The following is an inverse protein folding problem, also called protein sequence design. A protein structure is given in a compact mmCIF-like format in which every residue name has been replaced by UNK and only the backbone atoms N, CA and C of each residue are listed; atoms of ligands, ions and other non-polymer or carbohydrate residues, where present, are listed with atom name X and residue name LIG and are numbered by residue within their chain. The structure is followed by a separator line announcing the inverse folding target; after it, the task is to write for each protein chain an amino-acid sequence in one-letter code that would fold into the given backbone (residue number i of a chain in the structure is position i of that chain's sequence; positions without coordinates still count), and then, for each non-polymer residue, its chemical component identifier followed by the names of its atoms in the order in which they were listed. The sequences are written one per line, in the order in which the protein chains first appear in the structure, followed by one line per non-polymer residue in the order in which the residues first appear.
data_IF_798422993600
#
_entry.id   IF_798422993600
#
_cell.length_a   1.000
_cell.length_b   1.000
_cell.length_c   1.000
_cell.angle_alpha   90.00
_cell.angle_beta   90.00
_cell.angle_gamma   90.00
#
_symmetry.space_group_name_H-M   'P 1'
#
loop_
_entity.id
_entity.type
_entity.pdbx_description
1 polymer ?
#
# COMPACT_ATOMS: atom_id res chain seq x y z
N UNK A 1 30.35 -59.53 -20.54
CA UNK A 1 31.12 -58.25 -20.79
C UNK A 1 29.84 -57.16 -20.54
N UNK A 2 30.41 -56.09 -20.03
CA UNK A 2 29.80 -55.31 -18.93
C UNK A 2 28.88 -54.74 -20.24
N UNK A 3 27.71 -54.02 -19.60
CA UNK A 3 26.89 -52.75 -19.61
C UNK A 3 26.26 -52.07 -18.31
N UNK A 4 27.64 -50.73 -18.66
CA UNK A 4 27.30 -50.09 -17.27
C UNK A 4 25.49 -49.34 -16.93
N UNK A 5 25.06 -49.38 -15.82
CA UNK A 5 23.89 -48.10 -15.56
C UNK A 5 24.20 -47.92 -14.41
N UNK A 6 24.19 -46.35 -15.27
CA UNK A 6 24.27 -44.90 -14.29
C UNK A 6 23.06 -45.23 -12.89
N UNK A 7 23.71 -45.45 -11.87
CA UNK A 7 22.95 -45.24 -10.73
C UNK A 7 22.96 -43.66 -10.17
N UNK A 8 21.37 -42.73 -10.46
CA UNK A 8 21.47 -41.55 -10.44
C UNK A 8 21.45 -41.13 -9.04
N UNK A 9 22.26 -40.13 -8.35
CA UNK A 9 22.52 -39.76 -7.53
C UNK A 9 20.86 -38.83 -6.74
N UNK A 10 20.22 -39.35 -5.84
CA UNK A 10 19.46 -38.10 -5.36
C UNK A 10 19.63 -37.62 -4.55
N UNK A 11 20.10 -36.13 -4.77
CA UNK A 11 20.24 -35.59 -3.56
C UNK A 11 18.67 -35.45 -2.19
N UNK A 12 19.13 -35.86 -1.34
CA UNK A 12 18.22 -35.45 -0.02
C UNK A 12 17.73 -33.89 -0.32
N UNK A 13 17.04 -33.54 -0.70
CA UNK A 13 16.33 -32.03 -0.81
C UNK A 13 15.93 -32.22 0.71
N UNK A 14 16.70 -31.28 1.76
CA UNK A 14 16.10 -31.01 3.12
C UNK A 14 14.09 -30.24 2.87
N UNK A 15 13.42 -30.91 4.37
CA UNK A 15 11.84 -30.39 3.82
C UNK A 15 11.60 -28.60 3.85
N UNK A 16 12.64 -27.83 4.19
CA UNK A 16 12.66 -26.44 4.54
C UNK A 16 12.43 -25.64 3.29
N UNK A 17 12.57 -26.06 2.24
CA UNK A 17 12.26 -25.33 0.93
C UNK A 17 10.74 -24.93 0.30
N UNK A 18 10.06 -25.63 1.19
CA UNK A 18 8.69 -26.12 0.82
C UNK A 18 7.76 -24.89 1.37
N UNK A 19 8.07 -23.76 2.47
CA UNK A 19 7.47 -22.70 3.08
C UNK A 19 7.64 -21.51 1.97
N UNK A 20 6.46 -21.24 1.07
CA UNK A 20 6.38 -19.57 1.00
C UNK A 20 7.13 -19.09 2.11
N UNK A 21 7.62 -17.98 1.19
CA UNK A 21 8.47 -16.97 2.17
C UNK A 21 7.67 -16.40 3.22
N UNK A 22 7.94 -15.89 4.02
CA UNK A 22 6.46 -14.74 4.99
C UNK A 22 6.52 -13.74 4.00
N UNK A 23 5.02 -13.51 4.28
CA UNK A 23 4.51 -12.74 3.34
C UNK A 23 5.06 -11.07 3.95
N UNK A 24 5.88 -10.82 4.63
CA UNK A 24 6.39 -9.49 5.57
C UNK A 24 7.73 -9.14 5.58
N UNK A 25 8.48 -9.64 4.68
CA UNK A 25 10.01 -9.56 4.27
C UNK A 25 10.29 -8.35 2.89
N UNK A 26 9.19 -8.69 2.42
CA UNK A 26 10.04 -7.95 1.08
C UNK A 26 9.98 -6.36 1.15
N UNK A 27 11.17 -6.22 0.53
CA UNK A 27 11.91 -4.92 0.49
C UNK A 27 10.99 -3.81 -0.56
N UNK A 28 10.87 -2.55 -0.07
CA UNK A 28 9.88 -1.76 -0.97
C UNK A 28 10.64 -1.50 -1.87
N UNK A 29 10.04 -1.48 -3.02
CA UNK A 29 9.90 -1.02 -4.33
C UNK A 29 10.78 0.33 -5.02
N UNK A 30 11.88 0.14 -5.44
CA UNK A 30 12.48 1.69 -5.81
C UNK A 30 11.58 2.16 -7.32
N UNK A 31 11.47 3.16 -6.99
CA UNK A 31 10.80 4.15 -7.91
C UNK A 31 12.08 5.21 -8.08
N UNK A 32 11.87 5.52 -9.71
CA UNK A 32 12.65 6.30 -10.56
C UNK A 32 12.67 7.66 -10.20
N UNK A 33 11.55 8.20 -9.93
CA UNK A 33 10.56 9.28 -10.12
C UNK A 33 10.41 9.93 -8.98
N UNK A 34 10.90 11.26 -8.58
CA UNK A 34 10.57 11.72 -7.37
C UNK A 34 9.50 12.09 -6.89
N UNK A 35 9.06 12.66 -8.04
CA UNK A 35 7.77 14.05 -8.73
C UNK A 35 6.05 13.46 -7.92
N UNK A 36 5.96 12.27 -7.53
CA UNK A 36 4.88 11.52 -6.87
C UNK A 36 5.40 11.50 -5.66
N UNK A 37 6.34 11.68 -4.93
CA UNK A 37 6.46 11.09 -3.75
C UNK A 37 6.02 12.60 -2.97
N UNK A 38 5.08 12.98 -2.11
CA UNK A 38 4.71 13.87 -1.11
C UNK A 38 5.69 13.90 -0.02
N UNK A 39 5.89 12.77 0.56
CA UNK A 39 6.59 12.79 1.88
C UNK A 39 7.70 11.51 1.64
N UNK A 40 9.39 12.05 1.73
CA UNK A 40 10.61 11.62 2.30
C UNK A 40 10.90 11.59 3.60
N UNK A 41 11.65 10.60 4.10
CA UNK A 41 11.94 10.11 5.31
C UNK A 41 13.21 8.89 5.36
N UNK A 42 14.30 9.23 6.27
CA UNK A 42 15.45 8.04 6.81
C UNK A 42 15.15 7.11 7.51
N UNK A 43 13.49 7.25 8.16
CA UNK A 43 13.07 6.41 9.04
C UNK A 43 13.01 4.68 8.16
N UNK A 44 13.38 4.00 9.09
CA UNK A 44 12.76 2.48 8.45
C UNK A 44 11.47 2.06 7.77
N UNK A 45 11.30 1.42 6.56
CA UNK A 45 9.72 1.75 6.07
C UNK A 45 9.06 0.68 6.86
N UNK A 46 9.00 -0.16 7.72
CA UNK A 46 8.23 -0.70 8.27
C UNK A 46 7.51 0.66 9.54
N UNK A 47 8.46 1.28 10.38
CA UNK A 47 8.36 2.53 10.81
C UNK A 47 7.44 3.27 10.43
N UNK A 48 7.55 3.62 8.97
CA UNK A 48 6.80 4.77 8.32
C UNK A 48 5.20 3.96 7.87
N UNK A 49 5.26 2.58 8.00
CA UNK A 49 4.02 2.47 7.59
C UNK A 49 3.42 1.88 8.77
N UNK A 50 3.73 1.83 9.99
CA UNK A 50 3.24 1.92 11.12
C UNK A 50 2.57 3.24 11.24
N UNK A 51 3.44 4.54 11.34
CA UNK A 51 2.87 5.93 10.93
C UNK A 51 1.54 5.93 10.34
N UNK A 52 1.82 5.92 8.89
CA UNK A 52 0.98 5.69 8.33
C UNK A 52 -0.25 5.21 8.51
N UNK A 53 -1.01 3.93 9.02
CA UNK A 53 -1.46 3.21 9.60
C UNK A 53 -1.93 4.29 10.58
N UNK A 54 -1.43 4.35 11.90
CA UNK A 54 -1.52 5.18 12.81
C UNK A 54 -2.65 6.59 12.79
N UNK A 55 -1.95 7.20 11.37
CA UNK A 55 -2.18 8.54 11.06
C UNK A 55 -4.10 7.97 10.32
N UNK A 56 -3.87 6.90 9.56
CA UNK A 56 -5.31 6.91 8.74
C UNK A 56 -6.44 6.24 9.56
N UNK A 57 -5.67 5.75 11.07
CA UNK A 57 -6.85 5.29 11.70
C UNK A 57 -7.38 6.39 12.55
N UNK A 58 -6.21 7.86 13.30
CA UNK A 58 -6.88 8.96 13.71
C UNK A 58 -7.90 9.85 12.21
N UNK A 59 -7.87 9.35 11.27
CA UNK A 59 -8.55 10.28 10.17
C UNK A 59 -9.71 9.01 9.87
N UNK A 60 -9.75 8.31 10.47
CA UNK A 60 -11.19 7.39 10.28
C UNK A 60 -11.21 6.92 9.04
N UNK A 61 -9.57 6.77 8.37
CA UNK A 61 -9.72 6.12 6.84
C UNK A 61 -9.17 4.35 7.37
N UNK A 62 -10.77 3.66 6.44
CA UNK A 62 -10.28 2.00 6.61
C UNK A 62 -8.64 2.00 5.41
N UNK A 63 -8.80 0.81 5.85
CA UNK A 63 -7.64 0.74 4.95
C UNK A 63 -7.11 -1.37 5.09
N UNK A 64 -6.56 -1.64 3.59
CA UNK A 64 -6.31 -2.99 3.07
C UNK A 64 -4.72 -3.42 3.13
N UNK A 65 -4.17 -3.90 3.60
CA UNK A 65 -2.73 -4.17 3.43
C UNK A 65 -2.66 -5.34 1.68
N UNK A 66 -2.11 -4.62 0.82
CA UNK A 66 -1.93 -5.00 -0.12
C UNK A 66 -0.88 -6.26 -0.31
N UNK A 67 -0.20 -5.50 -0.59
CA UNK A 67 1.67 -5.43 -0.66
C UNK A 67 2.46 -5.22 0.57
N UNK A 68 3.53 -5.77 0.86
CA UNK A 68 4.04 -5.52 2.42
C UNK A 68 4.67 -4.22 2.51
N UNK A 69 4.31 -3.23 1.63
CA UNK A 69 4.74 -1.81 1.31
C UNK A 69 3.88 -1.32 1.01
N UNK A 70 2.59 -1.66 0.49
CA UNK A 70 1.50 -0.82 -0.26
C UNK A 70 0.08 -1.35 0.37
N UNK A 71 -0.46 -0.12 1.08
CA UNK A 71 -1.58 -0.03 1.39
C UNK A 71 -3.44 0.63 0.15
N UNK A 72 -4.08 -0.36 0.15
CA UNK A 72 -4.84 0.38 -0.31
C UNK A 72 -6.31 1.26 0.72
N UNK A 73 -6.74 2.23 1.04
CA UNK A 73 -6.95 3.14 1.82
C UNK A 73 -8.17 3.90 1.04
N UNK A 74 -9.06 3.69 1.90
CA UNK A 74 -10.44 4.58 1.57
C UNK A 74 -11.33 5.24 2.63
N UNK A 75 -11.85 6.23 2.23
CA UNK A 75 -12.36 7.49 3.19
C UNK A 75 -13.16 8.04 2.64
N UNK A 76 -14.47 8.20 3.46
CA UNK A 76 -15.82 8.60 2.92
C UNK A 76 -16.75 7.53 2.95
N UNK A 77 -18.13 8.49 3.26
CA UNK A 77 -19.36 7.34 3.41
C UNK A 77 -19.74 6.75 1.96
N UNK A 78 -19.79 5.57 1.57
CA UNK A 78 -20.85 5.33 0.52
C UNK A 78 -22.05 5.51 1.18
N UNK A 79 -22.82 6.14 0.87
CA UNK A 79 -24.58 6.26 1.12
C UNK A 79 -25.05 5.12 0.65
N UNK A 80 -25.86 4.45 1.61
CA UNK A 80 -26.44 3.12 1.24
C UNK A 80 -27.63 3.38 0.03
N UNK A 81 -27.28 2.43 -0.82
CA UNK A 81 -28.11 3.02 -2.46
C UNK A 81 -29.61 2.43 -2.36
N UNK A 82 -30.28 2.21 -0.44
CA UNK A 82 -31.41 1.75 -0.29
C UNK A 82 -32.59 3.28 0.10
N UNK A 83 -32.14 4.00 0.90
CA UNK A 83 -32.81 4.84 1.89
C UNK A 83 -33.28 6.22 0.40
N UNK A 84 -33.94 6.17 -0.78
CA UNK A 84 -34.16 7.07 -1.18
C UNK A 84 -35.83 7.24 -1.21
N UNK A 85 -36.02 7.56 0.31
CA UNK A 85 -37.12 8.79 0.25
C UNK A 85 -36.91 10.01 0.08
N UNK A 86 -37.60 10.01 -1.23
CA UNK A 86 -38.39 11.47 -1.41
C UNK A 86 -37.65 12.68 -1.64
N UNK A 87 -37.08 13.01 -2.39
CA UNK A 87 -37.31 14.28 -3.01
C UNK A 87 -35.54 15.50 -2.65
N UNK A 88 -34.40 14.43 -2.50
CA UNK A 88 -33.39 15.07 -2.75
C UNK A 88 -32.32 14.40 -3.01
N UNK A 89 -32.91 14.27 -4.62
CA UNK A 89 -31.57 13.48 -5.78
C UNK A 89 -30.30 14.35 -5.89
N UNK A 90 -30.83 15.84 -5.79
CA UNK A 90 -29.52 16.71 -6.06
C UNK A 90 -28.65 16.24 -5.25
N UNK A 91 -27.51 16.62 -5.93
CA UNK A 91 -26.34 16.76 -5.20
C UNK A 91 -25.24 16.35 -4.13
N UNK A 92 -25.69 15.32 -3.50
CA UNK A 92 -25.06 14.45 -2.68
C UNK A 92 -24.23 13.47 -3.14
N UNK A 93 -23.00 14.59 -3.86
CA UNK A 93 -21.72 13.57 -4.11
C UNK A 93 -21.01 12.89 -2.93
N UNK A 94 -21.36 11.51 -3.55
CA UNK A 94 -20.85 10.26 -2.61
C UNK A 94 -19.05 10.98 -2.66
N UNK A 95 -18.37 11.43 -1.57
CA UNK A 95 -17.51 11.60 -0.80
C UNK A 95 -16.32 10.65 -0.87
N UNK A 96 -16.48 9.58 -1.41
CA UNK A 96 -16.16 8.30 -1.64
C UNK A 96 -14.81 8.35 -2.05
N UNK A 97 -13.38 8.11 -1.64
CA UNK A 97 -12.00 8.60 -2.14
C UNK A 97 -11.44 7.13 -1.93
N UNK A 98 -11.18 6.23 -2.88
CA UNK A 98 -10.21 5.35 -2.59
C UNK A 98 -8.73 5.70 -3.65
N UNK A 99 -7.58 5.44 -2.33
CA UNK A 99 -6.47 5.55 -2.95
C UNK A 99 -5.31 4.65 -2.27
N UNK A 100 -4.07 4.50 -3.36
CA UNK A 100 -2.84 3.86 -2.78
C UNK A 100 -2.09 4.31 -2.02
N UNK A 101 -1.43 3.75 -0.74
CA UNK A 101 -0.11 4.69 -0.06
C UNK A 101 0.70 3.57 0.21
N UNK A 102 2.16 3.87 -1.31
CA UNK A 102 3.65 2.94 -0.76
C UNK A 102 4.40 3.35 -0.41
N UNK A 103 5.02 2.79 0.52
CA UNK A 103 6.83 3.06 0.82
C UNK A 103 7.53 2.60 0.02
N UNK A 104 8.26 3.75 -0.70
CA UNK A 104 9.13 2.93 -1.56
C UNK A 104 10.60 3.38 -1.28
N UNK A 105 11.65 3.16 -2.19
CA UNK A 105 12.99 3.23 -2.07
C UNK A 105 13.53 4.81 -3.18
N UNK A 106 13.88 5.56 -2.80
CA UNK A 106 14.03 7.15 -3.57
C UNK A 106 15.78 6.41 -3.75
N UNK A 107 16.42 5.99 -5.25
CA UNK A 107 17.74 6.01 -5.35
C UNK A 107 18.73 7.07 -5.15
N UNK A 108 17.96 8.24 -6.13
CA UNK A 108 19.00 9.07 -5.93
C UNK A 108 18.84 10.31 -4.68
N UNK A 109 18.22 10.07 -3.81
CA UNK A 109 18.11 10.46 -2.24
C UNK A 109 18.67 9.81 -1.39
N UNK A 110 18.47 8.35 -2.01
CA UNK A 110 19.21 7.57 -0.87
C UNK A 110 18.12 7.63 0.41
N UNK A 111 16.89 7.93 0.07
CA UNK A 111 15.69 8.21 1.02
C UNK A 111 14.60 7.21 0.69
N UNK A 112 13.51 6.66 1.95
CA UNK A 112 12.03 6.40 1.62
C UNK A 112 11.68 7.59 1.06
N UNK A 113 10.38 6.96 0.71
CA UNK A 113 9.07 8.24 0.90
C UNK A 113 8.13 7.68 0.43
N UNK A 114 6.45 8.54 0.51
CA UNK A 114 5.03 8.19 0.55
C UNK A 114 4.76 8.41 -0.55
N UNK A 115 4.29 7.56 -1.74
CA UNK A 115 3.47 7.45 -2.86
C UNK A 115 1.61 7.62 -2.54
N UNK A 116 1.27 8.75 -3.08
CA UNK A 116 -0.55 8.83 -2.92
C UNK A 116 -0.55 8.69 -4.32
N UNK A 117 -1.47 7.60 -4.57
CA UNK A 117 -1.92 6.88 -5.72
C UNK A 117 -3.78 7.44 -6.25
N UNK A 118 -4.27 7.83 -6.53
CA UNK A 118 -5.83 8.33 -6.22
C UNK A 118 -5.90 6.78 -7.34
N UNK A 119 -7.48 5.92 -6.91
CA UNK A 119 -7.78 4.97 -7.56
C UNK A 119 -9.27 5.40 -7.78
N UNK A 120 -10.14 5.74 -7.30
CA UNK A 120 -11.27 6.46 -7.74
C UNK A 120 -11.21 7.74 -6.64
N UNK A 121 -12.57 8.28 -7.04
CA UNK A 121 -13.31 9.84 -6.34
C UNK A 121 -12.89 10.86 -6.81
N UNK A 122 -12.97 11.91 -6.39
CA UNK A 122 -13.20 13.13 -7.31
C UNK A 122 -11.19 13.52 -6.89
N UNK A 123 -11.04 14.74 -7.83
CA UNK A 123 -9.29 15.20 -7.29
C UNK A 123 -9.44 16.23 -6.23
N UNK A 124 -10.77 16.59 -6.11
CA UNK A 124 -10.89 17.26 -5.27
C UNK A 124 -10.68 16.95 -3.60
N UNK A 125 -12.03 15.81 -3.92
CA UNK A 125 -11.90 15.03 -2.04
C UNK A 125 -10.39 14.26 -1.36
N UNK A 126 -9.89 13.68 -3.14
CA UNK A 126 -8.36 13.01 -2.54
C UNK A 126 -7.30 13.79 -2.59
N UNK A 127 -7.50 15.33 -3.11
CA UNK A 127 -6.54 16.10 -2.84
C UNK A 127 -6.44 16.71 -1.48
N UNK A 128 -7.85 16.68 -0.55
CA UNK A 128 -7.98 16.84 0.64
C UNK A 128 -7.62 15.76 1.84
N UNK A 129 -8.07 15.04 1.30
CA UNK A 129 -7.27 13.84 2.00
C UNK A 129 -6.12 13.73 2.37
N UNK A 130 -5.27 13.37 1.13
CA UNK A 130 -3.96 13.18 1.16
C UNK A 130 -3.03 14.57 1.47
N UNK A 131 -3.95 15.46 1.33
CA UNK A 131 -3.14 16.55 1.42
C UNK A 131 -2.89 16.80 3.13
N UNK A 132 -4.28 16.01 3.57
CA UNK A 132 -4.34 16.05 5.39
C UNK A 132 -3.27 15.13 6.19
N UNK A 133 -3.83 13.77 5.37
CA UNK A 133 -2.74 12.61 6.02
C UNK A 133 -1.21 13.02 5.77
N UNK A 134 -0.89 13.47 4.12
CA UNK A 134 0.77 13.64 4.80
C UNK A 134 1.37 15.01 5.28
N UNK A 135 0.59 15.73 6.00
CA UNK A 135 0.54 16.87 7.06
C UNK A 135 0.80 16.34 8.19
N UNK A 136 0.06 15.54 8.65
CA UNK A 136 -0.27 14.83 9.98
C UNK A 136 1.17 13.53 10.23
N UNK A 137 1.56 13.04 9.06
CA UNK A 137 2.59 12.22 9.20
C UNK A 137 4.12 12.75 9.71
N UNK A 138 4.48 12.55 10.73
CA UNK A 138 5.55 12.16 11.15
C UNK A 138 6.85 11.45 11.09
N UNK A 139 7.50 11.71 9.71
CA UNK A 139 8.65 10.76 9.08
C UNK A 139 9.79 11.37 9.55
#
# INVERSE_FOLDING_TARGET
MVCVLHSRHVPSSSPSDLLPPPRGESKPRSLRFTWSMRTTSSMEPNHILREIRKVLDANSCDYEQQESFLLLCVHGEARPEGEATGEAAGEGRADLVQWEMEVCKLPRLSLNGVRFKRISGSSIAFKNIASKVANELKL
#
